data_IF_247093524796
#
_entry.id   IF_247093524796
#
_cell.length_a   1.000
_cell.length_b   1.000
_cell.length_c   1.000
_cell.angle_alpha   90.00
_cell.angle_beta   90.00
_cell.angle_gamma   90.00
#
_symmetry.space_group_name_H-M   'P 1'
#
loop_
_entity.id
_entity.type
_entity.pdbx_description
1 polymer ?
#
# COMPACT_ATOMS: atom_id res chain seq x y z
N UNK A 1 -0.46 0.29 5.33
CA UNK A 1 0.59 0.94 5.95
C UNK A 1 1.72 1.53 4.93
N UNK A 2 2.84 1.54 5.52
CA UNK A 2 3.57 1.96 5.06
C UNK A 2 5.09 0.71 4.99
N UNK A 3 5.10 0.14 5.76
CA UNK A 3 5.68 -1.17 5.73
C UNK A 3 4.88 -2.58 7.01
N UNK A 4 5.29 -3.08 7.17
CA UNK A 4 4.86 -4.53 8.24
C UNK A 4 5.75 -4.67 9.28
N UNK A 5 5.71 -4.85 10.48
CA UNK A 5 5.84 -5.11 11.46
C UNK A 5 5.23 -6.31 12.42
N UNK A 6 3.92 -5.69 13.40
CA UNK A 6 3.34 -6.42 14.23
C UNK A 6 2.84 -7.76 13.64
N UNK A 7 2.73 -8.01 12.31
CA UNK A 7 2.50 -8.96 11.98
C UNK A 7 3.20 -10.46 12.29
N UNK A 8 4.61 -10.11 13.07
CA UNK A 8 5.92 -11.13 13.00
C UNK A 8 6.56 -10.34 14.37
N UNK A 9 5.63 -11.15 15.51
CA UNK A 9 6.15 -10.47 16.58
C UNK A 9 7.69 -11.82 17.55
N UNK A 10 7.72 -12.75 16.39
CA UNK A 10 8.72 -13.52 17.00
C UNK A 10 9.75 -14.18 15.46
N UNK A 11 11.13 -14.00 15.51
CA UNK A 11 12.26 -14.52 15.27
C UNK A 11 12.03 -15.40 14.34
N UNK A 12 11.27 -16.45 13.58
CA UNK A 12 11.60 -17.86 13.48
C UNK A 12 12.67 -18.71 13.23
N UNK A 13 14.21 -17.82 12.90
CA UNK A 13 15.57 -18.63 12.61
C UNK A 13 15.65 -18.66 14.27
N UNK A 14 15.58 -17.74 15.38
CA UNK A 14 16.37 -17.44 16.26
C UNK A 14 15.28 -17.85 17.51
N UNK A 15 14.05 -17.93 17.26
CA UNK A 15 12.54 -18.23 18.07
C UNK A 15 12.66 -16.78 19.60
N UNK A 16 13.64 -15.55 19.31
CA UNK A 16 13.54 -14.63 19.95
C UNK A 16 12.62 -13.74 19.60
N UNK A 17 12.47 -12.29 20.49
CA UNK A 17 11.54 -11.52 19.97
C UNK A 17 11.97 -10.60 18.89
N UNK A 18 10.98 -10.67 18.20
CA UNK A 18 11.39 -9.56 16.20
C UNK A 18 11.15 -8.76 16.68
N UNK A 19 12.04 -7.17 16.43
CA UNK A 19 12.16 -5.95 17.09
C UNK A 19 12.02 -5.54 15.71
N UNK A 20 12.56 -5.95 14.71
CA UNK A 20 12.75 -5.73 12.97
C UNK A 20 11.21 -5.41 12.29
N UNK A 21 11.40 -4.08 11.37
CA UNK A 21 10.32 -4.20 10.27
C UNK A 21 10.39 -5.92 9.52
N UNK A 22 9.22 -6.34 8.82
CA UNK A 22 9.36 -7.11 7.53
C UNK A 22 9.39 -6.65 5.98
N UNK A 23 9.43 -7.41 5.69
CA UNK A 23 9.34 -7.23 3.41
C UNK A 23 7.86 -7.68 3.33
N UNK A 24 7.06 -7.80 4.45
CA UNK A 24 5.58 -8.18 4.13
C UNK A 24 4.68 -7.21 3.30
N UNK A 25 3.47 -8.02 2.13
CA UNK A 25 2.91 -7.08 1.59
C UNK A 25 1.87 -6.26 2.85
N UNK A 26 1.24 -5.20 2.26
CA UNK A 26 0.92 -4.66 2.81
C UNK A 26 -0.83 -4.27 2.80
N UNK A 27 -1.76 -4.35 3.93
CA UNK A 27 -3.14 -4.25 3.08
C UNK A 27 -3.41 -2.75 2.84
N UNK A 28 -4.16 -3.05 1.72
CA UNK A 28 -4.79 -1.33 1.29
C UNK A 28 -5.89 -1.34 0.54
N UNK A 29 -6.78 -0.48 1.46
CA UNK A 29 -7.98 -0.68 1.62
C UNK A 29 -8.96 0.43 0.60
N UNK A 30 -9.66 0.14 -0.77
CA UNK A 30 -10.47 1.71 -0.87
C UNK A 30 -11.75 1.48 -0.43
N UNK A 31 -12.28 2.24 0.27
CA UNK A 31 -13.23 2.58 0.91
C UNK A 31 -14.23 3.60 0.77
N UNK A 32 -15.35 3.55 -0.79
CA UNK A 32 -16.30 4.46 -0.94
C UNK A 32 -17.84 3.52 -1.17
N UNK A 33 -18.57 4.63 -1.47
CA UNK A 33 -19.91 4.10 -1.90
C UNK A 33 -19.85 3.39 -2.94
N UNK A 34 -19.31 3.93 -4.25
CA UNK A 34 -19.01 3.56 -5.45
C UNK A 34 -17.88 2.99 -5.89
N UNK A 35 -17.19 2.36 -4.59
CA UNK A 35 -16.12 1.80 -4.77
C UNK A 35 -15.67 0.45 -6.18
N UNK A 36 -14.91 0.88 -6.61
CA UNK A 36 -14.55 0.57 -7.91
C UNK A 36 -13.20 -0.85 -7.49
N UNK A 37 -12.81 -1.74 -8.69
CA UNK A 37 -11.76 -2.90 -8.40
C UNK A 37 -10.24 -2.02 -8.26
N UNK A 38 -9.16 -2.78 -7.14
CA UNK A 38 -7.99 -2.08 -6.88
C UNK A 38 -7.64 -3.01 -8.59
N UNK A 39 -6.04 -2.89 -9.11
CA UNK A 39 -5.27 -3.70 -9.61
C UNK A 39 -4.45 -4.17 -8.42
N UNK A 40 -4.03 -5.34 -8.75
CA UNK A 40 -2.64 -6.21 -7.86
C UNK A 40 -0.77 -5.43 -8.25
N UNK A 41 -0.61 -5.91 -7.56
CA UNK A 41 1.01 -5.60 -7.50
C UNK A 41 1.22 -4.35 -7.70
N UNK A 42 0.62 -3.56 -6.38
CA UNK A 42 0.30 -1.82 -6.14
C UNK A 42 2.14 -2.09 -5.30
N UNK A 43 2.38 -0.86 -5.17
CA UNK A 43 3.95 -0.25 -4.45
C UNK A 43 2.77 1.44 -3.97
N UNK A 44 3.67 1.89 -3.08
CA UNK A 44 3.65 3.04 -1.84
C UNK A 44 3.49 4.01 -3.42
N UNK A 45 4.20 3.87 -4.40
CA UNK A 45 4.35 5.31 -5.11
C UNK A 45 2.80 5.21 -5.96
N UNK A 46 2.16 4.59 -5.41
CA UNK A 46 0.64 4.54 -6.46
C UNK A 46 -0.36 5.32 -5.40
N UNK A 47 0.10 5.37 -4.29
CA UNK A 47 -0.56 6.24 -3.64
C UNK A 47 -1.58 7.10 -3.77
N UNK A 48 -0.63 8.33 -4.04
CA UNK A 48 -0.74 9.38 -4.54
C UNK A 48 -1.33 9.62 -5.72
N UNK A 49 -1.14 9.09 -6.71
CA UNK A 49 -2.36 8.92 -8.41
C UNK A 49 -3.38 8.35 -7.78
N UNK A 50 -3.64 7.43 -7.23
CA UNK A 50 -4.55 7.24 -6.94
C UNK A 50 -5.62 8.32 -5.81
N UNK A 51 -4.96 8.38 -4.88
CA UNK A 51 -6.31 9.36 -4.43
C UNK A 51 -6.09 10.78 -4.96
N UNK A 52 -5.60 11.28 -6.51
CA UNK A 52 -6.21 12.32 -7.27
C UNK A 52 -6.60 12.20 -7.72
N UNK A 53 -7.04 10.24 -8.79
CA UNK A 53 -8.12 9.58 -9.61
C UNK A 53 -9.00 9.59 -8.24
N UNK A 54 -9.34 9.74 -7.43
CA UNK A 54 -10.37 9.42 -6.42
C UNK A 54 -11.11 11.16 -6.59
N UNK A 55 -10.09 12.41 -6.14
CA UNK A 55 -10.41 13.52 -6.46
C UNK A 55 -10.93 14.17 -7.61
N UNK A 56 -11.03 13.21 -8.52
CA UNK A 56 -11.20 13.75 -10.11
C UNK A 56 -10.08 15.02 -10.11
N UNK A 57 -8.86 15.14 -9.79
CA UNK A 57 -7.91 15.72 -9.92
C UNK A 57 -7.21 15.52 -11.26
N UNK A 58 -6.19 16.29 -11.79
CA UNK A 58 -5.32 15.93 -12.59
C UNK A 58 -3.91 15.74 -12.06
N UNK A 59 -3.16 14.55 -12.67
CA UNK A 59 -2.11 13.97 -11.65
C UNK A 59 -0.75 14.29 -12.74
N UNK A 60 0.46 15.10 -11.71
CA UNK A 60 1.10 15.68 -12.42
C UNK A 60 2.34 14.71 -13.05
N UNK A 61 3.32 15.02 -14.00
CA UNK A 61 3.77 14.92 -14.63
C UNK A 61 5.23 13.58 -13.82
N UNK A 62 5.61 14.36 -12.52
CA UNK A 62 6.58 14.54 -12.05
C UNK A 62 6.08 12.72 -10.86
N UNK A 63 4.79 12.68 -10.99
CA UNK A 63 4.00 11.68 -10.37
C UNK A 63 3.99 10.11 -11.15
N UNK A 64 5.23 9.39 -11.56
CA UNK A 64 5.11 7.92 -12.00
C UNK A 64 4.71 6.88 -11.55
N UNK A 65 4.33 6.65 -10.12
CA UNK A 65 3.32 6.19 -9.65
C UNK A 65 2.28 6.05 -10.85
N UNK A 66 1.34 4.60 -10.70
CA UNK A 66 0.50 4.34 -11.58
C UNK A 66 -1.14 4.56 -10.27
N UNK A 67 -2.11 5.39 -11.08
CA UNK A 67 -3.51 5.13 -10.04
C UNK A 67 -4.03 3.33 -10.09
N UNK A 68 -4.21 3.00 -8.33
CA UNK A 68 -4.69 1.34 -8.40
C UNK A 68 -5.94 1.34 -8.56
N UNK A 69 -6.84 2.28 -8.97
CA UNK A 69 -8.67 1.99 -9.24
C UNK A 69 -8.40 1.74 -11.31
N UNK A 70 -8.86 0.58 -11.50
CA UNK A 70 -8.94 0.12 -12.46
C UNK A 70 -10.13 1.19 -13.60
#
# INVERSE_FOLDING_TARGET
ADHGNAEQMIDFSTGKPMTAHTINEVPFIYVSKDATKLRDGGILADIAPTMLKVMNLEIPSEITGKSLIK
#
